data_IF_551571831213
#
_entry.id   IF_551571831213
#
_cell.length_a   1.000
_cell.length_b   1.000
_cell.length_c   1.000
_cell.angle_alpha   90.00
_cell.angle_beta   90.00
_cell.angle_gamma   90.00
#
_symmetry.space_group_name_H-M   'P 1'
#
loop_
_entity.id
_entity.type
_entity.pdbx_description
1 polymer ?
#
# COMPACT_ATOMS: atom_id res chain seq x y z
N UNK A 1 -30.81 0.00 -22.04
CA UNK A 1 -30.44 1.13 -21.32
C UNK A 1 -28.97 0.49 -21.18
N UNK A 2 -27.55 0.75 -22.09
CA UNK A 2 -26.52 1.12 -21.91
C UNK A 2 -25.57 1.76 -21.44
N UNK A 3 -26.05 2.05 -20.38
CA UNK A 3 -25.78 3.11 -19.25
C UNK A 3 -25.84 2.77 -18.00
N UNK A 4 -25.58 1.47 -17.49
CA UNK A 4 -25.45 1.06 -16.00
C UNK A 4 -24.08 1.11 -15.52
N UNK A 5 -23.80 2.69 -14.88
CA UNK A 5 -22.43 2.22 -14.44
C UNK A 5 -21.14 1.23 -14.11
N UNK A 6 -21.96 -0.17 -14.36
CA UNK A 6 -21.08 -1.28 -14.10
C UNK A 6 -20.90 -2.36 -14.49
N UNK A 7 -21.18 -2.66 -16.10
CA UNK A 7 -21.58 -3.28 -17.12
C UNK A 7 -20.52 -3.46 -18.37
N UNK A 8 -19.19 -2.96 -17.94
CA UNK A 8 -18.25 -3.00 -18.82
C UNK A 8 -16.34 -3.15 -18.20
N UNK A 9 -17.02 -4.00 -17.15
CA UNK A 9 -15.51 -4.16 -16.17
C UNK A 9 -15.58 -5.42 -15.33
N UNK A 10 -16.54 -6.06 -15.75
CA UNK A 10 -16.16 -7.58 -15.14
C UNK A 10 -16.07 -9.08 -16.00
N UNK A 11 -15.44 -8.46 -17.25
CA UNK A 11 -14.78 -9.45 -18.13
C UNK A 11 -13.89 -8.96 -18.65
N UNK A 12 -12.72 -10.14 -18.13
CA UNK A 12 -11.68 -10.38 -18.58
C UNK A 12 -9.80 -10.30 -18.35
N UNK A 13 -9.29 -11.08 -17.51
CA UNK A 13 -8.05 -11.10 -17.02
C UNK A 13 -7.71 -10.51 -15.87
N UNK A 14 -7.58 -11.12 -14.91
CA UNK A 14 -6.91 -11.04 -13.80
C UNK A 14 -6.87 -12.56 -13.37
N UNK A 15 -6.47 -13.54 -14.41
CA UNK A 15 -5.74 -14.69 -14.30
C UNK A 15 -4.46 -14.83 -13.81
N UNK A 16 -3.74 -13.57 -13.43
CA UNK A 16 -2.37 -13.64 -12.43
C UNK A 16 -2.25 -13.85 -11.47
N UNK A 17 -2.89 -14.77 -10.85
CA UNK A 17 -2.50 -15.92 -9.91
C UNK A 17 -1.84 -14.92 -8.78
N UNK A 18 -2.54 -14.69 -7.77
CA UNK A 18 -1.84 -14.59 -6.73
C UNK A 18 -0.17 -15.19 -6.40
N UNK A 19 0.39 -14.60 -6.41
CA UNK A 19 1.40 -14.84 -6.47
C UNK A 19 2.35 -15.07 -4.87
N UNK A 20 1.71 -15.87 -4.03
CA UNK A 20 1.74 -15.97 -2.58
C UNK A 20 2.98 -17.31 -3.36
N UNK A 21 3.95 -16.94 -3.91
CA UNK A 21 4.89 -17.54 -3.86
C UNK A 21 6.51 -17.57 -4.49
N UNK A 22 6.63 -16.42 -4.29
CA UNK A 22 8.31 -16.22 -4.06
C UNK A 22 8.64 -14.89 -2.97
N UNK A 23 8.93 -15.64 -1.53
CA UNK A 23 9.44 -15.05 -0.84
C UNK A 23 10.56 -14.11 -1.14
N UNK A 24 11.14 -13.74 -2.07
CA UNK A 24 12.30 -12.88 -2.55
C UNK A 24 11.62 -11.86 -3.53
N UNK A 25 10.37 -12.01 -3.83
CA UNK A 25 9.48 -10.70 -4.22
C UNK A 25 8.67 -9.97 -3.26
N UNK A 26 8.19 -10.41 -2.23
CA UNK A 26 7.93 -9.47 -1.26
C UNK A 26 9.24 -8.29 -1.16
N UNK A 27 9.24 -7.66 -1.73
CA UNK A 27 9.80 -6.14 -1.75
C UNK A 27 9.56 -5.44 -0.56
N UNK A 28 10.66 -3.94 -0.27
CA UNK A 28 9.89 -3.23 0.65
C UNK A 28 8.38 -3.04 0.99
N UNK A 29 7.91 -3.65 2.26
CA UNK A 29 6.63 -4.27 3.00
C UNK A 29 6.61 -3.08 3.82
N UNK A 30 5.14 -2.35 3.88
CA UNK A 30 4.69 -2.00 5.01
C UNK A 30 3.77 -1.99 5.68
N UNK A 31 3.31 -2.73 6.61
CA UNK A 31 1.92 -2.41 7.14
C UNK A 31 1.61 -2.25 8.18
N UNK A 32 0.66 -0.81 8.40
CA UNK A 32 0.14 -0.20 9.46
C UNK A 32 -1.20 0.49 9.44
N UNK A 33 -1.21 1.39 10.63
CA UNK A 33 -2.29 1.97 10.61
C UNK A 33 -2.09 3.81 10.60
N UNK A 34 -2.70 4.20 10.12
CA UNK A 34 -2.73 5.71 10.41
C UNK A 34 -3.50 6.68 11.11
N UNK A 35 -2.80 7.66 11.86
CA UNK A 35 -3.60 8.73 12.97
C UNK A 35 -4.06 9.53 11.80
N UNK A 36 -2.65 10.44 11.20
CA UNK A 36 -3.33 11.69 10.08
C UNK A 36 -2.45 11.41 9.08
N UNK A 37 -3.07 11.73 7.96
CA UNK A 37 -2.49 12.19 6.57
C UNK A 37 -2.83 13.65 6.30
N UNK A 38 -1.78 14.43 5.93
CA UNK A 38 -1.82 15.59 5.46
C UNK A 38 -0.94 16.17 4.02
N UNK A 39 -1.58 17.13 3.48
CA UNK A 39 -0.92 17.35 2.15
C UNK A 39 -0.85 18.84 2.19
N UNK A 40 0.13 19.70 1.53
CA UNK A 40 0.39 21.10 1.43
C UNK A 40 1.27 21.27 -0.26
N UNK A 41 0.35 21.36 -1.20
CA UNK A 41 0.45 21.36 -2.35
C UNK A 41 1.43 20.21 -3.08
N UNK A 42 2.20 20.04 -3.23
CA UNK A 42 3.44 18.54 -3.27
C UNK A 42 3.53 18.15 -2.55
N UNK A 43 3.64 18.36 -0.95
CA UNK A 43 4.30 17.85 0.03
C UNK A 43 3.29 16.87 0.80
N UNK A 44 3.79 15.53 0.94
CA UNK A 44 2.82 14.78 1.89
C UNK A 44 3.45 14.32 3.52
N UNK A 45 2.86 14.36 4.26
CA UNK A 45 3.13 13.79 5.60
C UNK A 45 1.99 13.00 6.42
N UNK A 46 2.96 11.91 6.71
CA UNK A 46 1.71 10.71 7.34
C UNK A 46 2.44 10.58 8.44
N UNK A 47 1.14 10.24 9.70
CA UNK A 47 1.69 9.83 10.99
C UNK A 47 0.83 8.70 11.13
N UNK A 48 1.73 7.66 11.10
CA UNK A 48 1.45 5.83 11.26
C UNK A 48 1.90 5.30 12.61
N UNK A 49 0.93 4.04 12.85
CA UNK A 49 1.31 3.70 14.00
C UNK A 49 1.31 2.05 14.05
N UNK A 50 1.25 1.29 14.53
CA UNK A 50 1.01 -0.06 15.36
C UNK A 50 1.31 -1.18 13.65
N UNK A 51 2.57 -0.65 13.27
CA UNK A 51 3.33 -1.19 11.92
C UNK A 51 4.51 -2.18 12.05
N UNK A 52 4.79 -3.22 10.97
CA UNK A 52 5.45 -3.68 10.58
C UNK A 52 6.02 -3.46 9.56
N UNK A 53 7.89 -3.35 9.26
CA UNK A 53 8.41 -2.92 8.13
C UNK A 53 9.44 -4.34 7.57
N UNK A 54 9.32 -4.41 6.76
CA UNK A 54 10.03 -5.71 5.87
C UNK A 54 10.90 -4.85 5.04
N UNK A 55 12.23 -5.04 5.03
CA UNK A 55 12.78 -4.71 4.25
C UNK A 55 14.55 -5.07 4.27
N UNK A 56 15.18 -4.98 2.76
CA UNK A 56 16.78 -5.58 3.29
C UNK A 56 16.40 -6.79 4.09
N UNK A 57 15.97 -7.97 4.17
CA UNK A 57 16.05 -8.90 5.13
C UNK A 57 15.71 -8.85 6.37
N UNK A 58 15.50 -7.44 6.55
CA UNK A 58 15.16 -7.70 8.32
C UNK A 58 14.00 -6.56 7.97
N UNK A 59 13.19 -6.97 9.67
CA UNK A 59 11.93 -6.71 9.86
C UNK A 59 12.18 -5.71 11.36
N UNK A 60 11.09 -5.17 11.15
CA UNK A 60 11.32 -4.07 12.08
C UNK A 60 9.55 -3.79 12.28
N UNK A 61 9.62 -3.25 13.90
CA UNK A 61 8.18 -3.26 14.49
C UNK A 61 8.20 -1.79 15.40
N UNK A 62 7.03 -1.32 15.02
CA UNK A 62 7.37 0.10 15.54
C UNK A 62 5.70 0.86 16.00
N UNK A 63 5.68 1.47 17.21
CA UNK A 63 4.79 1.55 17.60
C UNK A 63 3.79 3.21 16.94
N UNK A 64 4.64 3.84 16.17
CA UNK A 64 4.72 5.06 15.91
C UNK A 64 5.52 5.57 14.79
N UNK A 65 5.42 6.35 13.55
CA UNK A 65 6.16 6.36 12.69
C UNK A 65 6.16 7.71 11.92
N UNK A 66 6.86 8.56 11.45
CA UNK A 66 6.29 9.90 10.58
C UNK A 66 6.91 9.31 9.32
N UNK A 67 6.82 9.71 8.40
CA UNK A 67 6.98 9.80 6.64
C UNK A 67 6.80 11.25 5.99
N UNK A 68 7.76 11.12 5.29
CA UNK A 68 7.39 12.48 4.39
C UNK A 68 7.55 12.98 3.21
N UNK A 69 6.90 12.96 2.08
CA UNK A 69 7.58 12.49 0.46
C UNK A 69 6.81 13.87 -0.12
N UNK A 70 7.40 14.10 -1.33
CA UNK A 70 6.96 14.83 -2.19
C UNK A 70 6.40 14.50 -3.34
N UNK A 71 5.59 14.67 -3.97
CA UNK A 71 4.53 13.85 -5.35
C UNK A 71 4.85 14.88 -6.69
#
# INVERSE_FOLDING_TARGET
>A
DEDAINSDLDDSEDENAAGVGDEEALGEVMLCTYDKVQRVKNKWKCTLKDGVLSTQRKEYVFHKAQGEFEW
#
